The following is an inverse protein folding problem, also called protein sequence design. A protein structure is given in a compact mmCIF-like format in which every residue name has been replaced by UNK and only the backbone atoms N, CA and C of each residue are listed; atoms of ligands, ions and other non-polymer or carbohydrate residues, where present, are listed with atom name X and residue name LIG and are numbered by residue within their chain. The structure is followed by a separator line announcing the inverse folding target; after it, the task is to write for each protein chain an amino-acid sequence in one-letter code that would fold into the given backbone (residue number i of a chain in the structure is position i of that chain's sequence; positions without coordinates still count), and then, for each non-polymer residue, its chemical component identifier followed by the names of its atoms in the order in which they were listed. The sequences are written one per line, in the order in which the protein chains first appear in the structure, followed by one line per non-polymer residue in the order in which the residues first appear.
data_IF_628441100285
#
_entry.id   IF_628441100285
#
_cell.length_a   1.000
_cell.length_b   1.000
_cell.length_c   1.000
_cell.angle_alpha   90.00
_cell.angle_beta   90.00
_cell.angle_gamma   90.00
#
_symmetry.space_group_name_H-M   'P 1'
#
loop_
_entity.id
_entity.type
_entity.pdbx_description
1 polymer ?
#
# COMPACT_ATOMS: atom_id res chain seq x y z
N UNK A 1 0.32 24.93 11.51
CA UNK A 1 0.42 24.94 10.11
C UNK A 1 1.66 24.37 10.29
N UNK A 2 2.66 23.39 9.83
CA UNK A 2 3.93 22.88 9.75
C UNK A 2 4.28 23.90 8.68
N UNK A 3 5.50 24.14 8.69
CA UNK A 3 6.06 24.74 7.02
C UNK A 3 7.79 24.35 7.58
N UNK A 4 8.34 24.00 6.56
CA UNK A 4 9.52 23.60 6.32
C UNK A 4 10.54 24.71 6.25
N UNK A 5 11.89 24.52 6.08
CA UNK A 5 13.16 25.61 6.23
C UNK A 5 13.19 26.32 4.75
N UNK A 6 12.36 25.26 3.56
CA UNK A 6 12.27 25.75 2.03
C UNK A 6 10.54 26.40 1.94
N UNK A 7 9.71 26.40 2.87
CA UNK A 7 8.85 27.35 3.05
C UNK A 7 7.49 26.22 2.41
N UNK A 8 7.88 25.13 2.44
CA UNK A 8 6.81 24.16 2.40
C UNK A 8 5.79 23.75 2.95
N UNK A 9 4.51 23.75 3.12
CA UNK A 9 3.05 23.35 3.94
C UNK A 9 3.68 21.67 4.05
N UNK A 10 3.81 21.12 5.16
CA UNK A 10 3.88 20.00 5.27
C UNK A 10 2.34 19.59 5.96
N UNK A 11 1.71 19.01 4.93
CA UNK A 11 -0.21 18.26 5.73
C UNK A 11 -0.45 17.11 5.29
N UNK A 12 1.00 16.54 4.78
CA UNK A 12 0.72 15.11 4.30
C UNK A 12 1.40 13.77 5.60
N UNK A 13 0.87 12.87 6.26
CA UNK A 13 1.60 11.99 7.03
C UNK A 13 1.56 10.53 6.54
N UNK A 14 2.87 10.12 6.58
CA UNK A 14 2.59 8.24 6.02
C UNK A 14 2.65 7.99 7.51
N UNK A 15 2.11 6.70 7.96
CA UNK A 15 1.67 5.85 9.07
C UNK A 15 1.64 4.08 8.86
N UNK A 16 2.95 3.55 8.73
CA UNK A 16 2.96 2.53 9.35
C UNK A 16 2.67 1.98 10.29
N UNK A 17 1.57 1.12 10.57
CA UNK A 17 0.91 0.87 11.36
C UNK A 17 1.32 -1.21 12.05
N UNK A 18 2.23 -1.43 11.31
CA UNK A 18 2.60 -2.92 11.10
C UNK A 18 3.55 -3.20 10.44
N UNK A 19 4.39 -4.28 10.60
CA UNK A 19 5.63 -4.49 9.84
C UNK A 19 4.75 -6.14 9.30
N UNK A 20 4.17 -6.72 9.87
CA UNK A 20 3.83 -8.05 9.48
C UNK A 20 3.11 -8.07 8.00
N UNK A 21 3.37 -8.77 6.88
CA UNK A 21 2.31 -9.31 5.77
C UNK A 21 2.59 -10.77 5.40
N UNK A 22 1.46 -11.15 4.84
CA UNK A 22 1.49 -11.80 4.60
C UNK A 22 1.96 -12.84 3.01
N UNK A 23 2.34 -11.57 2.43
CA UNK A 23 2.99 -11.75 1.28
C UNK A 23 4.43 -12.01 1.04
N UNK A 24 5.02 -12.29 0.36
CA UNK A 24 7.17 -12.76 0.54
C UNK A 24 7.34 -12.10 -0.46
N UNK A 25 6.80 -11.09 -0.95
CA UNK A 25 7.87 -10.07 -2.48
C UNK A 25 9.34 -10.12 -2.84
N UNK A 26 9.84 -11.03 -3.57
CA UNK A 26 10.99 -11.17 -3.96
C UNK A 26 12.14 -10.21 -3.37
N UNK A 27 11.60 -8.74 -3.61
CA UNK A 27 12.57 -7.44 -3.58
C UNK A 27 12.16 -6.99 -2.48
N UNK A 28 10.91 -7.43 -1.44
CA UNK A 28 10.88 -6.73 -0.34
C UNK A 28 11.39 -7.56 0.99
N UNK A 29 11.58 -8.45 1.09
CA UNK A 29 11.90 -9.56 2.07
C UNK A 29 11.52 -11.34 1.51
N UNK A 30 12.60 -11.87 2.81
CA UNK A 30 13.28 -13.42 2.38
C UNK A 30 11.61 -14.49 2.37
N UNK A 31 11.87 -15.58 1.14
CA UNK A 31 10.57 -16.11 1.17
C UNK A 31 10.54 -16.77 2.48
N UNK A 32 11.34 -17.00 3.43
CA UNK A 32 11.04 -18.03 4.82
C UNK A 32 10.14 -16.30 6.05
N UNK A 33 10.77 -15.07 5.24
CA UNK A 33 10.29 -14.03 5.82
C UNK A 33 11.37 -13.81 6.69
N UNK A 34 10.75 -12.73 7.58
CA UNK A 34 11.56 -11.68 8.66
C UNK A 34 11.27 -12.11 9.94
N UNK A 35 11.70 -12.34 10.99
CA UNK A 35 11.36 -11.67 12.46
C UNK A 35 10.63 -10.50 12.52
N UNK A 36 8.95 -10.54 12.85
CA UNK A 36 8.41 -9.49 12.71
C UNK A 36 8.26 -8.98 14.58
N UNK A 37 8.16 -7.71 14.20
CA UNK A 37 7.87 -6.99 15.68
C UNK A 37 6.99 -7.86 16.47
N UNK A 38 6.85 -7.73 18.13
CA UNK A 38 6.12 -8.15 18.63
C UNK A 38 4.91 -7.44 18.66
N UNK A 39 3.86 -7.82 19.12
CA UNK A 39 2.61 -6.76 18.91
C UNK A 39 2.52 -5.80 20.21
N UNK A 40 3.16 -6.16 21.23
CA UNK A 40 3.44 -4.68 21.97
C UNK A 40 4.87 -4.01 21.43
N UNK A 41 5.44 -4.26 20.78
CA UNK A 41 6.46 -2.65 20.07
C UNK A 41 5.71 -2.25 19.06
N UNK A 42 4.24 -2.30 18.38
CA UNK A 42 3.86 -1.50 17.87
C UNK A 42 2.77 -0.45 18.58
N UNK A 43 2.87 0.41 17.66
CA UNK A 43 1.76 1.38 17.79
C UNK A 43 0.37 0.71 18.20
N UNK A 44 0.06 0.92 19.41
CA UNK A 44 -1.32 0.49 20.11
C UNK A 44 -2.35 1.43 19.74
N UNK A 45 -3.64 1.31 19.82
CA UNK A 45 -4.93 1.61 18.62
C UNK A 45 -5.18 3.53 19.80
N UNK A 46 -4.54 3.17 21.55
CA UNK A 46 -4.55 4.41 21.68
C UNK A 46 -3.43 5.72 21.48
N UNK A 47 -2.48 5.12 21.17
CA UNK A 47 -1.10 5.71 20.59
C UNK A 47 -2.09 6.33 19.15
N UNK A 48 -1.95 5.67 18.64
CA UNK A 48 -2.57 6.14 17.20
C UNK A 48 -3.44 7.05 17.18
N UNK A 49 -4.57 7.23 18.37
CA UNK A 49 -5.30 8.13 18.23
C UNK A 49 -5.22 9.52 18.76
N UNK A 50 -3.54 9.26 19.51
CA UNK A 50 -3.16 10.44 20.66
C UNK A 50 -2.12 11.06 18.98
N UNK A 51 -1.56 10.22 18.10
CA UNK A 51 -0.97 10.73 17.40
C UNK A 51 -1.91 11.42 15.90
N UNK A 52 -3.06 10.76 15.63
CA UNK A 52 -4.40 11.38 15.21
C UNK A 52 -4.68 13.05 15.45
N UNK A 53 -5.17 12.87 16.88
CA UNK A 53 -5.12 14.62 17.00
C UNK A 53 -4.37 15.15 16.98
N UNK A 54 -2.87 14.69 17.27
CA UNK A 54 -1.64 15.54 17.69
C UNK A 54 -1.42 16.56 15.78
N UNK A 55 -1.12 15.55 15.17
CA UNK A 55 -1.05 16.00 13.85
C UNK A 55 -2.09 16.55 13.16
N UNK A 56 -3.17 16.26 13.30
CA UNK A 56 -4.83 17.11 13.02
C UNK A 56 -4.86 18.39 13.67
N UNK A 57 -3.96 18.46 15.16
CA UNK A 57 -4.05 19.96 15.41
C UNK A 57 -2.89 20.69 14.69
N UNK A 58 -1.22 19.83 14.24
CA UNK A 58 -0.57 20.62 13.26
C UNK A 58 -1.33 21.01 12.35
N UNK A 59 -2.48 20.69 11.69
CA UNK A 59 -2.68 21.08 10.40
C UNK A 59 -2.72 19.95 9.32
N UNK A 60 -2.07 18.76 9.54
CA UNK A 60 -1.80 17.70 8.39
C UNK A 60 -3.86 17.04 8.37
N UNK A 61 -3.71 17.29 7.07
CA UNK A 61 -5.40 16.75 6.41
C UNK A 61 -5.55 15.64 5.71
N UNK A 62 -4.57 15.01 5.64
CA UNK A 62 -3.64 13.77 4.69
C UNK A 62 -3.46 12.89 5.55
N UNK A 63 -3.50 11.62 5.45
CA UNK A 63 -3.12 10.43 5.94
C UNK A 63 -2.70 9.62 4.90
N UNK A 64 -1.73 8.74 4.68
CA UNK A 64 -1.50 7.51 3.84
C UNK A 64 -1.09 6.59 5.30
N UNK A 65 -2.26 5.25 5.67
CA UNK A 65 -2.36 4.27 5.69
C UNK A 65 -1.12 3.10 5.43
N UNK A 66 -0.22 2.20 6.08
CA UNK A 66 0.34 1.58 5.00
C UNK A 66 1.15 0.67 6.58
N UNK A 67 2.54 -0.27 5.86
CA UNK A 67 2.82 -1.24 7.01
C UNK A 67 3.69 -2.17 6.12
N UNK A 68 3.45 -3.58 6.76
CA UNK A 68 3.90 -4.65 5.97
C UNK A 68 2.36 -4.58 5.00
N UNK A 69 0.98 -5.15 5.39
CA UNK A 69 -0.13 -5.27 4.90
C UNK A 69 -1.05 -4.56 5.78
N UNK A 70 -1.54 -3.24 6.13
CA UNK A 70 -2.47 -2.91 7.19
C UNK A 70 -3.80 -3.52 7.80
N UNK A 71 -4.35 -4.52 6.49
CA UNK A 71 -5.18 -4.91 7.07
C UNK A 71 -4.85 -6.68 8.02
N UNK A 72 -3.44 -6.99 7.69
CA UNK A 72 -3.20 -7.82 9.11
C UNK A 72 -2.94 -7.59 10.12
N UNK A 73 -3.51 -6.26 10.72
CA UNK A 73 -4.00 -5.62 12.09
C UNK A 73 -5.22 -6.00 12.02
N UNK A 74 -5.78 -6.85 13.39
CA UNK A 74 -7.35 -7.01 13.43
C UNK A 74 -7.68 -6.01 13.63
N UNK A 75 -7.59 -4.45 14.63
CA UNK A 75 -8.04 -3.64 14.84
C UNK A 75 -8.26 -2.31 13.83
N UNK A 76 -7.96 -2.80 12.32
CA UNK A 76 -7.74 -1.99 11.31
C UNK A 76 -9.11 -0.92 11.42
N UNK A 77 -9.81 -1.45 11.63
CA UNK A 77 -11.15 -0.68 11.52
C UNK A 77 -11.17 0.42 12.82
N UNK A 78 -10.92 -0.31 13.33
CA UNK A 78 -10.58 1.16 14.86
C UNK A 78 -10.25 2.04 14.80
N UNK A 79 -8.55 1.77 13.85
CA UNK A 79 -7.86 2.57 13.25
C UNK A 79 -8.41 3.58 12.37
N UNK A 80 -9.11 2.99 10.94
CA UNK A 80 -9.45 3.56 9.92
C UNK A 80 -10.78 4.85 11.14
N UNK A 81 -11.31 4.34 11.87
CA UNK A 81 -12.58 5.18 12.43
C UNK A 81 -11.89 6.23 13.09
N UNK A 82 -10.56 5.80 13.91
CA UNK A 82 -10.05 7.00 15.14
C UNK A 82 -9.76 8.36 13.52
N UNK A 83 -8.55 7.44 12.73
CA UNK A 83 -8.02 8.31 11.83
C UNK A 83 -9.51 9.41 10.77
N UNK A 84 -10.48 8.61 10.54
CA UNK A 84 -11.64 9.75 10.17
C UNK A 84 -12.10 10.35 10.61
N UNK A 85 -11.49 10.61 12.21
CA UNK A 85 -12.19 11.80 13.21
C UNK A 85 -11.32 13.16 13.00
N UNK A 86 -10.16 12.88 12.95
CA UNK A 86 -9.00 13.84 12.47
C UNK A 86 -8.85 13.87 11.01
N UNK A 87 -8.82 13.25 10.40
CA UNK A 87 -8.24 13.43 8.70
C UNK A 87 -9.28 13.43 7.92
N UNK A 88 -9.63 14.32 6.79
CA UNK A 88 -10.52 14.09 5.89
C UNK A 88 -10.07 13.54 4.78
N UNK A 89 -8.97 13.07 4.77
CA UNK A 89 -8.23 12.25 3.34
C UNK A 89 -6.85 11.04 3.84
N UNK A 90 -7.87 9.80 3.81
CA UNK A 90 -7.10 8.59 4.00
C UNK A 90 -6.90 8.20 3.19
N UNK A 91 -5.22 7.66 3.06
CA UNK A 91 -5.13 6.82 1.71
C UNK A 91 -4.62 5.68 2.21
N UNK A 92 -4.99 4.70 1.60
CA UNK A 92 -4.41 3.22 1.97
C UNK A 92 -3.17 2.75 0.96
N UNK A 93 -2.63 1.96 1.21
CA UNK A 93 -1.35 1.42 0.51
C UNK A 93 -1.49 -0.07 0.94
N UNK A 94 -1.88 -1.01 0.15
CA UNK A 94 -2.70 -2.60 0.75
C UNK A 94 -1.99 -3.34 -0.32
N UNK A 95 -1.31 -4.52 -0.34
CA UNK A 95 -1.38 -6.05 -1.27
C UNK A 95 -3.03 -6.45 -1.96
N UNK A 96 -4.54 -5.52 -1.33
CA UNK A 96 -5.48 -6.04 -1.39
C UNK A 96 -6.01 -7.40 -1.04
N UNK A 97 -5.25 -8.60 -0.18
CA UNK A 97 -5.42 -9.82 -0.39
C UNK A 97 -6.33 -10.03 0.81
N UNK A 98 -6.27 -9.23 2.01
CA UNK A 98 -7.04 -9.26 2.87
C UNK A 98 -8.72 -8.44 3.24
N UNK A 99 -8.62 -7.84 1.95
CA UNK A 99 -10.02 -6.07 1.90
C UNK A 99 -11.46 -6.79 2.35
N UNK A 100 -11.46 -8.03 0.94
CA UNK A 100 -12.88 -8.86 1.17
C UNK A 100 -13.71 -8.70 2.30
N UNK A 101 -13.29 -8.97 3.56
CA UNK A 101 -14.11 -9.36 4.78
C UNK A 101 -15.05 -8.11 5.29
N UNK A 102 -14.01 -6.80 4.74
CA UNK A 102 -14.34 -5.66 5.70
C UNK A 102 -15.24 -4.65 4.25
N UNK A 103 -15.20 -4.78 2.92
CA UNK A 103 -15.51 -4.18 1.77
C UNK A 103 -16.63 -3.57 1.98
N UNK A 104 -17.53 -3.95 2.72
CA UNK A 104 -18.90 -3.05 2.72
C UNK A 104 -18.65 -2.01 4.16
N UNK A 105 -18.00 -2.39 5.04
CA UNK A 105 -17.82 -1.25 5.85
C UNK A 105 -16.65 0.12 5.33
N UNK A 106 -16.03 -0.16 4.38
CA UNK A 106 -15.05 0.77 3.75
C UNK A 106 -15.63 2.59 3.36
N UNK A 107 -16.93 2.12 2.90
CA UNK A 107 -17.02 3.70 2.85
C UNK A 107 -17.83 4.26 4.00
N UNK A 108 -17.82 3.79 5.21
CA UNK A 108 -17.93 4.52 6.66
C UNK A 108 -16.76 5.92 7.07
N UNK A 109 -15.58 5.30 6.41
CA UNK A 109 -14.67 6.04 6.62
C UNK A 109 -13.94 7.24 5.55
N UNK A 110 -13.33 7.88 5.73
CA UNK A 110 -12.83 8.90 5.10
C UNK A 110 -12.08 9.12 3.84
N UNK A 111 -11.97 7.13 2.96
CA UNK A 111 -11.31 6.70 2.42
C UNK A 111 -11.28 7.44 1.39
N UNK A 112 -10.22 8.38 0.97
CA UNK A 112 -9.75 9.01 -0.56
C UNK A 112 -9.47 7.83 -1.83
N UNK A 113 -8.88 7.19 -1.26
CA UNK A 113 -7.76 6.72 -2.39
C UNK A 113 -7.35 5.09 -1.70
N UNK A 114 -7.00 3.78 -2.68
CA UNK A 114 -6.75 2.85 -2.40
C UNK A 114 -5.43 2.58 -3.51
N UNK A 115 -4.03 2.43 -3.11
CA UNK A 115 -2.97 2.41 -3.50
C UNK A 115 -2.59 0.90 -3.66
N UNK A 116 -3.23 -0.04 -4.75
CA UNK A 116 -2.85 -1.73 -4.31
C UNK A 116 -1.73 -1.91 -4.86
N UNK A 117 -0.65 -2.43 -4.65
CA UNK A 117 0.52 -3.53 -5.01
C UNK A 117 0.35 -4.37 -5.95
N UNK A 118 0.71 -4.64 -7.28
CA UNK A 118 -0.09 -5.28 -7.82
C UNK A 118 1.32 -5.49 -8.82
N UNK A 119 2.14 -6.06 -9.02
CA UNK A 119 3.62 -6.09 -9.76
C UNK A 119 3.30 -6.97 -11.29
N UNK A 120 2.18 -7.78 -11.64
CA UNK A 120 2.27 -8.45 -12.75
C UNK A 120 0.56 -8.58 -13.07
N UNK A 121 0.04 -8.61 -13.97
CA UNK A 121 -1.42 -8.82 -14.50
C UNK A 121 -1.52 -10.48 -14.97
N UNK A 122 -0.50 -10.96 -14.58
CA UNK A 122 -0.44 -12.82 -15.17
C UNK A 122 -0.51 -13.29 -13.99
N UNK A 123 -0.94 -14.16 -13.48
CA UNK A 123 -0.86 -15.39 -12.59
C UNK A 123 -0.03 -15.73 -11.80
N UNK A 124 0.78 -16.69 -12.72
CA UNK A 124 2.31 -17.32 -12.86
C UNK A 124 3.51 -16.13 -12.21
N UNK A 125 3.27 -15.40 -13.23
CA UNK A 125 3.99 -14.23 -12.45
C UNK A 125 4.11 -13.58 -11.17
N UNK A 126 2.91 -12.88 -11.24
CA UNK A 126 2.44 -12.12 -9.61
C UNK A 126 2.84 -13.82 -8.43
N UNK A 127 2.58 -14.71 -8.92
CA UNK A 127 2.92 -15.83 -7.82
C UNK A 127 4.47 -16.22 -7.63
N UNK A 128 5.38 -15.95 -8.98
CA UNK A 128 6.79 -15.46 -8.80
C UNK A 128 7.48 -14.94 -8.29
N UNK A 129 6.62 -13.76 -8.41
CA UNK A 129 7.18 -12.65 -7.51
C UNK A 129 6.69 -12.30 -5.99
N UNK A 130 5.51 -12.52 -5.78
CA UNK A 130 4.89 -12.60 -3.99
C UNK A 130 4.94 -13.56 -3.28
N UNK A 131 4.90 -14.96 -4.05
CA UNK A 131 5.34 -16.52 -3.36
C UNK A 131 4.39 -16.75 -2.65
N UNK A 132 2.94 -16.46 -3.56
CA UNK A 132 1.82 -16.84 -2.92
C UNK A 132 0.37 -16.52 -3.88
N UNK A 133 -0.29 -17.70 -3.68
CA UNK A 133 -1.25 -17.95 -5.15
C UNK A 133 -2.25 -16.98 -4.89
N UNK A 134 -2.21 -15.81 -5.01
CA UNK A 134 -3.21 -14.66 -4.41
C UNK A 134 -3.60 -13.80 -5.57
N UNK A 135 -3.13 -14.23 -6.63
CA UNK A 135 -3.54 -13.15 -8.16
C UNK A 135 -5.40 -12.92 -7.88
N UNK A 136 -5.81 -14.03 -8.38
CA UNK A 136 -7.77 -13.74 -8.46
C UNK A 136 -8.14 -12.92 -7.33
N UNK A 137 -7.64 -13.24 -6.10
CA UNK A 137 -8.06 -12.29 -4.87
C UNK A 137 -8.03 -10.85 -5.00
N UNK A 138 -6.91 -10.41 -5.55
CA UNK A 138 -6.06 -9.04 -5.81
C UNK A 138 -6.92 -8.16 -6.51
N UNK A 139 -7.06 -8.99 -7.77
CA UNK A 139 -7.33 -8.84 -9.22
C UNK A 139 -8.64 -8.04 -8.69
N UNK A 140 -9.77 -8.87 -8.17
CA UNK A 140 -11.22 -9.28 -8.26
C UNK A 140 -11.18 -7.99 -7.41
N UNK A 141 -10.64 -7.78 -6.00
CA UNK A 141 -10.46 -6.63 -4.95
C UNK A 141 -10.40 -5.36 -5.34
N UNK A 142 -9.53 -5.54 -6.91
CA UNK A 142 -8.98 -4.01 -7.61
C UNK A 142 -10.60 -3.92 -8.34
N UNK A 143 -11.45 -4.57 -8.64
CA UNK A 143 -12.16 -3.92 -9.35
C UNK A 143 -13.43 -3.86 -8.65
N UNK A 144 -13.99 -4.12 -7.38
CA UNK A 144 -14.96 -4.33 -6.81
C UNK A 144 -14.69 -2.89 -6.00
N UNK A 145 -13.79 -2.86 -5.71
CA UNK A 145 -13.12 -0.87 -5.02
C UNK A 145 -13.29 0.13 -6.17
N UNK A 146 -13.30 -0.20 -7.47
CA UNK A 146 -13.10 0.60 -8.54
C UNK A 146 -14.66 0.66 -8.60
N UNK A 147 -15.35 -0.18 -8.89
CA UNK A 147 -17.26 -0.22 -8.77
C UNK A 147 -17.50 0.31 -7.78
N UNK A 148 -17.45 0.23 -6.52
CA UNK A 148 -17.75 0.58 -5.68
C UNK A 148 -17.14 2.57 -5.63
N UNK A 149 -16.58 3.07 -6.29
CA UNK A 149 -16.48 4.35 -6.49
C UNK A 149 -14.97 4.92 -5.87
N UNK A 150 -14.36 3.78 -5.65
CA UNK A 150 -12.74 4.23 -4.82
C UNK A 150 -12.11 4.63 -5.59
N UNK A 151 -11.21 5.90 -5.50
CA UNK A 151 -10.07 5.92 -6.18
C UNK A 151 -8.96 5.06 -6.31
N UNK A 152 -9.17 3.66 -7.06
CA UNK A 152 -7.88 3.18 -7.08
C UNK A 152 -6.39 3.29 -7.80
N UNK A 153 -5.92 3.44 -7.59
CA UNK A 153 -4.06 3.61 -8.47
C UNK A 153 -3.39 1.86 -7.97
N UNK A 154 -2.61 1.50 -8.78
CA UNK A 154 -2.09 0.41 -8.69
C UNK A 154 -0.40 0.79 -8.61
N UNK A 155 0.06 0.39 -7.90
CA UNK A 155 1.48 0.82 -8.20
C UNK A 155 2.32 -0.46 -8.31
N UNK A 156 3.23 -0.73 -9.37
CA UNK A 156 3.55 -1.90 -9.92
C UNK A 156 5.46 -1.90 -9.92
N UNK A 157 5.93 -2.41 -8.95
CA UNK A 157 7.22 -2.24 -9.17
C UNK A 157 8.17 -2.82 -10.24
N UNK A 158 9.15 -2.06 -11.27
CA UNK A 158 9.25 -2.55 -12.41
C UNK A 158 10.97 -3.88 -11.80
N UNK A 159 10.72 -5.13 -12.27
CA UNK A 159 11.44 -5.82 -12.32
C UNK A 159 12.34 -6.41 -13.87
N UNK A 160 13.94 -6.14 -14.44
CA UNK A 160 13.99 -6.59 -15.68
C UNK A 160 13.91 -7.80 -15.62
N UNK A 161 13.97 -8.87 -17.03
CA UNK A 161 13.64 -10.20 -16.88
C UNK A 161 12.73 -10.62 -15.99
N UNK A 162 11.71 -10.04 -15.59
CA UNK A 162 10.35 -10.36 -15.02
C UNK A 162 9.40 -9.37 -15.30
N UNK A 163 8.52 -8.58 -15.08
CA UNK A 163 7.78 -8.14 -15.79
C UNK A 163 7.94 -6.52 -16.18
N UNK A 164 9.02 -6.19 -17.04
CA UNK A 164 9.01 -5.01 -17.68
C UNK A 164 8.28 -5.11 -19.23
N UNK A 165 8.26 -6.21 -19.26
CA UNK A 165 7.24 -6.66 -20.78
C UNK A 165 6.36 -6.13 -20.60
N UNK A 166 5.26 -6.24 -19.07
CA UNK A 166 3.77 -5.63 -18.86
C UNK A 166 3.47 -4.21 -18.73
N UNK A 167 4.94 -3.32 -18.45
CA UNK A 167 4.30 -2.03 -18.60
C UNK A 167 3.12 -1.24 -19.70
N UNK A 168 3.23 -1.96 -20.61
CA UNK A 168 2.10 -2.21 -22.18
C UNK A 168 0.76 -2.30 -21.77
N UNK A 169 0.82 -3.64 -20.69
CA UNK A 169 -0.35 -3.90 -20.62
C UNK A 169 -1.12 -2.86 -19.56
N UNK A 170 -0.58 -2.54 -18.52
CA UNK A 170 -0.49 -1.71 -17.28
C UNK A 170 -1.17 -0.62 -18.00
N UNK A 171 -0.57 0.21 -19.02
CA UNK A 171 -0.36 1.41 -19.92
C UNK A 171 -1.62 1.35 -20.62
N UNK A 172 -2.47 0.03 -20.75
CA UNK A 172 -3.86 -0.06 -21.56
C UNK A 172 -4.64 0.14 -20.50
N UNK A 173 -4.84 -1.03 -19.51
CA UNK A 173 -5.70 -1.01 -18.13
C UNK A 173 -5.87 0.57 -18.15
N UNK A 174 -5.02 0.97 -17.53
CA UNK A 174 -5.24 2.81 -17.42
C UNK A 174 -5.55 3.74 -18.47
N UNK A 175 -5.23 3.05 -19.47
CA UNK A 175 -6.48 4.56 -20.84
C UNK A 175 -7.75 3.77 -21.13
N UNK A 176 -8.04 2.47 -20.66
CA UNK A 176 -9.49 1.77 -20.92
C UNK A 176 -10.08 2.30 -19.65
N UNK A 177 -9.56 2.16 -18.19
CA UNK A 177 -10.14 2.39 -17.28
C UNK A 177 -9.62 4.02 -16.09
N UNK A 178 -10.63 4.11 -15.04
CA UNK A 178 -9.96 5.84 -14.67
C UNK A 178 -9.72 4.90 -13.42
N UNK A 179 -8.23 3.91 -13.60
CA UNK A 179 -6.94 3.95 -12.96
C UNK A 179 -5.69 4.55 -13.01
N UNK A 180 -5.18 4.99 -11.88
CA UNK A 180 -3.83 5.36 -12.05
C UNK A 180 -2.44 4.38 -11.90
N UNK A 181 -2.05 4.15 -13.12
CA UNK A 181 -0.67 3.38 -12.92
C UNK A 181 0.68 4.16 -12.24
N UNK A 182 1.32 3.89 -11.41
CA UNK A 182 2.37 4.21 -11.14
C UNK A 182 3.74 2.96 -11.19
N UNK A 183 4.77 3.18 -12.03
CA UNK A 183 5.87 2.24 -12.02
C UNK A 183 6.51 2.73 -10.64
N UNK A 184 7.41 1.74 -10.29
CA UNK A 184 8.20 2.00 -9.60
C UNK A 184 9.51 1.18 -9.64
N UNK A 185 10.43 2.17 -9.80
CA UNK A 185 12.05 1.07 -10.22
C UNK A 185 12.46 0.34 -8.97
N UNK A 186 12.94 -0.84 -9.29
CA UNK A 186 13.20 -1.72 -8.09
C UNK A 186 14.36 -0.90 -7.49
N UNK A 187 14.00 -1.30 -6.14
CA UNK A 187 15.55 0.04 -5.05
C UNK A 187 16.16 -1.78 -4.34
N UNK A 188 17.22 -1.09 -4.31
CA UNK A 188 18.06 -2.12 -3.92
C UNK A 188 17.95 -1.99 -1.80
N UNK A 189 17.03 -2.43 -1.55
CA UNK A 189 16.67 -2.61 -0.38
C UNK A 189 17.68 -3.84 0.52
N UNK A 190 18.76 -3.67 0.97
CA UNK A 190 20.16 -4.34 1.54
C UNK A 190 19.97 -5.76 1.12
N UNK A 191 21.32 -5.85 1.28
CA UNK A 191 22.36 -6.96 1.38
C UNK A 191 21.98 -8.55 0.73
N UNK A 192 20.66 -8.28 0.41
CA UNK A 192 20.38 -9.76 -0.75
C UNK A 192 20.72 -9.52 -1.65
N UNK A 193 22.11 -9.81 -2.59
CA UNK A 193 22.63 -9.53 -3.84
C UNK A 193 22.32 -10.35 -5.08
N UNK A 194 20.45 -9.47 -4.86
CA UNK A 194 20.04 -9.56 -5.94
C UNK A 194 19.15 -8.77 -6.81
N UNK A 195 19.25 -7.37 -6.39
CA UNK A 195 18.14 -6.89 -6.59
C UNK A 195 18.66 -5.84 -7.64
N UNK A 196 20.38 -5.62 -7.65
CA UNK A 196 20.73 -4.53 -8.60
C UNK A 196 20.49 -4.88 -10.06
N UNK A 197 20.58 -6.53 -10.39
CA UNK A 197 21.21 -7.30 -11.71
C UNK A 197 18.99 -7.22 -12.03
N UNK A 198 18.11 -6.83 -11.52
CA UNK A 198 16.45 -6.19 -11.32
C UNK A 198 15.91 -4.69 -11.53
N UNK A 199 17.36 -3.97 -11.68
CA UNK A 199 16.95 -2.47 -11.45
C UNK A 199 16.79 -2.37 -13.02
N UNK A 200 15.80 -1.29 -13.42
CA UNK A 200 15.15 -1.02 -14.77
C UNK A 200 15.27 0.68 -14.28
N UNK A 201 15.90 1.47 -15.27
CA UNK A 201 15.52 3.05 -14.93
C UNK A 201 14.80 3.22 -15.89
N UNK A 202 13.81 3.93 -15.45
CA UNK A 202 12.51 4.62 -15.62
C UNK A 202 12.42 5.85 -15.98
N UNK A 203 13.90 6.30 -16.65
CA UNK A 203 13.95 7.59 -17.03
C UNK A 203 14.69 7.75 -18.37
#
# INVERSE_FOLDING_TARGET
MLIDSFGRTIDYLRLAVTDKCNLRCRYCMPEEGIDFSKNEDLLSLSEIARLAEVFGVLGINKVRLTGGEPFMRKDILQVLEVLSLHFKNINLTTNATLIQPYMHQLKQYNISSFNISIDSLHREKFFAITKRDQFETVYNTIWELYNMGFRVKLNVVVMKGINETEIAEFCLLAKNHKVDVRFIEAMPFDAHDGNESQFVSLT
#
